data_IF_940367082357
#
_entry.id   IF_940367082357
#
_cell.length_a   1.000
_cell.length_b   1.000
_cell.length_c   1.000
_cell.angle_alpha   90.00
_cell.angle_beta   90.00
_cell.angle_gamma   90.00
#
_symmetry.space_group_name_H-M   'P 1'
#
loop_
_entity.id
_entity.type
_entity.pdbx_description
1 polymer ?
#
# COMPACT_ATOMS: atom_id res chain seq x y z
N UNK A 1 11.34 5.84 1.90
CA UNK A 1 10.69 5.31 0.76
C UNK A 1 11.02 6.10 -0.45
N UNK A 2 11.73 6.00 -1.67
CA UNK A 2 11.84 6.93 -2.51
C UNK A 2 10.30 6.74 -3.64
N UNK A 3 10.53 8.32 -4.63
CA UNK A 3 9.38 8.86 -5.41
C UNK A 3 9.01 7.64 -6.19
N UNK A 4 9.97 6.50 -6.81
CA UNK A 4 9.63 5.42 -7.79
C UNK A 4 8.90 4.01 -6.94
N UNK A 5 9.94 4.03 -5.54
CA UNK A 5 9.09 3.09 -4.52
C UNK A 5 7.05 3.52 -4.40
N UNK A 6 7.75 4.64 -3.66
CA UNK A 6 6.13 5.10 -3.43
C UNK A 6 5.21 4.83 -5.07
N UNK A 7 5.47 5.73 -6.21
CA UNK A 7 4.55 5.22 -7.50
C UNK A 7 4.51 3.78 -7.67
N UNK A 8 5.27 2.63 -6.79
CA UNK A 8 5.14 1.47 -7.63
C UNK A 8 3.81 0.61 -6.46
N UNK A 9 4.13 1.32 -5.62
CA UNK A 9 3.50 0.93 -4.12
C UNK A 9 1.99 1.41 -4.74
N UNK A 10 2.12 2.81 -4.72
CA UNK A 10 0.46 3.12 -5.46
C UNK A 10 -0.04 2.23 -6.32
N UNK A 11 0.54 2.14 -7.42
CA UNK A 11 0.87 1.09 -8.63
C UNK A 11 0.11 -0.50 -8.06
N UNK A 12 0.41 -0.21 -7.12
CA UNK A 12 -0.25 -1.94 -6.72
C UNK A 12 -2.04 -1.67 -5.96
N UNK A 13 -1.89 -0.70 -4.89
CA UNK A 13 -3.00 -0.32 -4.26
C UNK A 13 -3.89 0.18 -5.56
N UNK A 14 -3.83 0.98 -6.89
CA UNK A 14 -4.85 1.17 -7.76
C UNK A 14 -4.83 -0.28 -8.45
N UNK A 15 -4.45 -0.88 -8.94
CA UNK A 15 -4.30 -2.61 -9.57
C UNK A 15 -5.60 -3.47 -9.12
N UNK A 16 -4.78 -3.33 -7.45
CA UNK A 16 -5.41 -4.46 -6.57
C UNK A 16 -6.47 -4.04 -5.54
N UNK A 17 -6.34 -2.78 -5.11
CA UNK A 17 -7.27 -2.75 -3.98
C UNK A 17 -8.34 -1.38 -4.60
N UNK A 18 -8.12 -1.21 -5.49
CA UNK A 18 -9.10 -0.09 -5.92
C UNK A 18 -8.68 1.56 -5.83
N UNK A 19 -7.60 1.99 -5.04
CA UNK A 19 -7.27 3.02 -4.71
C UNK A 19 -7.55 4.25 -5.77
N UNK A 20 -8.16 5.57 -6.18
CA UNK A 20 -8.48 6.65 -6.79
C UNK A 20 -7.30 7.13 -7.41
N UNK A 21 -6.99 7.14 -8.86
CA UNK A 21 -5.61 7.39 -9.39
C UNK A 21 -5.47 8.98 -9.12
N UNK A 22 -6.17 9.50 -8.82
CA UNK A 22 -6.28 11.38 -8.48
C UNK A 22 -5.71 11.57 -6.94
N UNK A 23 -5.45 10.53 -6.34
CA UNK A 23 -5.00 10.47 -5.00
C UNK A 23 -3.46 10.23 -5.20
N UNK A 24 -2.94 9.86 -6.04
CA UNK A 24 -1.46 9.22 -6.30
C UNK A 24 0.02 10.90 -6.11
N UNK A 25 -0.68 11.94 -6.39
CA UNK A 25 -0.11 13.18 -6.18
C UNK A 25 0.17 13.37 -4.72
N UNK A 26 -0.84 13.20 -3.66
CA UNK A 26 -1.03 13.42 -2.70
C UNK A 26 -0.43 12.38 -1.65
N UNK A 27 -0.70 11.08 -2.18
CA UNK A 27 0.79 9.82 -1.71
C UNK A 27 1.53 9.52 -1.76
N UNK A 28 2.14 10.04 -3.04
CA UNK A 28 3.78 10.10 -3.26
C UNK A 28 4.32 11.84 -2.00
N UNK A 29 3.76 12.53 -2.29
CA UNK A 29 3.60 13.60 -1.33
C UNK A 29 3.90 13.13 0.02
N UNK A 30 3.01 12.57 0.83
CA UNK A 30 2.84 12.06 1.82
C UNK A 30 4.02 10.81 2.44
N UNK A 31 4.27 10.19 1.84
CA UNK A 31 4.86 8.93 2.32
C UNK A 31 6.82 9.43 1.90
N UNK A 32 7.39 10.70 0.94
CA UNK A 32 8.07 11.04 0.85
C UNK A 32 8.47 11.84 2.58
N UNK A 33 7.48 12.45 3.32
CA UNK A 33 7.96 13.20 4.29
C UNK A 33 7.81 12.13 5.50
N UNK A 34 7.84 10.96 5.51
CA UNK A 34 7.85 9.71 6.58
C UNK A 34 6.32 9.63 6.88
N UNK A 35 5.33 9.54 6.27
CA UNK A 35 3.89 9.07 6.58
C UNK A 35 3.76 7.57 6.88
N UNK A 36 3.82 7.51 8.28
CA UNK A 36 3.75 5.68 8.28
C UNK A 36 2.39 4.91 8.25
N UNK A 37 1.40 5.92 7.78
CA UNK A 37 0.18 5.34 7.40
C UNK A 37 -0.78 6.39 6.42
N UNK A 38 -1.09 5.68 5.22
CA UNK A 38 -1.89 6.80 4.43
C UNK A 38 -2.91 5.84 4.04
N UNK A 39 -4.38 6.45 4.17
CA UNK A 39 -5.40 6.33 3.79
C UNK A 39 -6.03 6.47 2.37
N UNK A 40 -6.10 5.18 1.56
CA UNK A 40 -6.68 4.84 0.35
C UNK A 40 -8.16 4.81 -0.16
N UNK A 41 -8.59 4.01 1.20
CA UNK A 41 -9.98 3.42 1.18
C UNK A 41 -10.21 2.29 0.05
N UNK A 42 -10.46 2.58 -1.36
CA UNK A 42 -10.63 1.49 -2.12
C UNK A 42 -11.92 0.26 -2.01
N UNK A 43 -11.06 -0.87 -2.41
CA UNK A 43 -12.33 -1.96 -1.84
C UNK A 43 -12.55 -2.34 -1.02
N UNK A 44 -11.35 -1.58 0.31
CA UNK A 44 -11.31 -2.21 1.58
C UNK A 44 -12.26 -0.86 2.09
N UNK A 45 -13.28 -0.06 1.83
CA UNK A 45 -14.08 0.55 2.75
C UNK A 45 -12.99 2.19 2.63
N UNK A 46 -13.89 2.79 3.65
CA UNK A 46 -13.95 3.65 3.79
C UNK A 46 -12.43 3.83 5.52
N UNK A 47 -11.94 2.84 6.25
CA UNK A 47 -11.15 1.44 6.38
C UNK A 47 -9.54 1.53 5.60
N UNK A 48 -9.64 1.35 4.85
CA UNK A 48 -8.41 1.24 3.70
C UNK A 48 -7.25 2.14 3.72
N UNK A 49 -6.44 1.19 4.27
CA UNK A 49 -5.09 2.55 4.68
C UNK A 49 -3.97 1.64 4.24
N UNK A 50 -2.80 2.21 4.41
CA UNK A 50 -1.74 1.47 3.91
C UNK A 50 -0.85 1.46 4.93
N UNK A 51 -0.20 0.99 5.82
CA UNK A 51 0.78 0.91 6.94
C UNK A 51 2.27 0.69 6.15
N UNK A 52 3.72 1.52 6.45
CA UNK A 52 4.69 1.73 5.78
C UNK A 52 5.63 1.31 7.47
N UNK A 53 6.06 0.30 7.60
CA UNK A 53 6.88 -0.17 8.62
C UNK A 53 8.06 -0.22 8.86
N UNK A 54 8.93 -0.32 9.51
CA UNK A 54 10.81 -0.75 9.01
C UNK A 54 10.53 -2.28 8.50
N UNK A 55 10.43 -1.92 7.53
CA UNK A 55 11.01 -3.63 6.74
C UNK A 55 9.57 -4.22 6.22
N UNK A 56 8.82 -3.41 6.81
CA UNK A 56 7.46 -3.81 5.94
C UNK A 56 6.66 -2.60 5.38
N UNK A 57 5.78 -4.01 4.17
CA UNK A 57 4.67 -2.45 3.61
C UNK A 57 3.59 -2.92 3.59
N UNK A 58 2.43 -2.52 4.38
CA UNK A 58 0.99 -3.80 4.13
C UNK A 58 -0.61 -3.02 3.86
N UNK A 59 -1.28 -3.48 3.58
CA UNK A 59 -2.59 -2.89 4.02
C UNK A 59 -3.44 -3.56 4.56
N UNK A 60 -4.58 -2.77 5.50
CA UNK A 60 -5.48 -3.57 5.89
C UNK A 60 -6.92 -2.41 6.04
N UNK A 61 -7.88 -2.94 6.78
CA UNK A 61 -9.37 -1.95 7.09
C UNK A 61 -9.54 -1.80 8.75
N UNK A 62 -10.18 -1.49 8.78
CA UNK A 62 -10.72 -1.41 10.44
C UNK A 62 -11.16 -2.62 10.74
N UNK A 63 -10.92 -3.79 12.07
CA UNK A 63 -11.27 -5.13 12.21
C UNK A 63 -12.59 -5.20 12.44
N UNK A 64 -13.59 -4.44 12.38
CA UNK A 64 -15.31 -4.19 12.51
C UNK A 64 -15.62 -4.16 10.70
N UNK A 65 -14.92 -3.97 9.88
CA UNK A 65 -15.29 -3.69 8.55
C UNK A 65 -14.73 -4.74 8.19
N UNK A 66 -13.84 -5.80 8.68
CA UNK A 66 -13.91 -7.23 7.98
C UNK A 66 -14.43 -7.94 7.24
N UNK A 67 -14.69 -8.43 6.11
CA UNK A 67 -15.26 -9.18 5.26
C UNK A 67 -14.47 -10.30 4.55
N UNK A 68 -14.92 -11.57 4.51
CA UNK A 68 -14.28 -12.29 3.50
C UNK A 68 -13.66 -11.65 1.97
N UNK A 69 -14.46 -10.91 1.47
CA UNK A 69 -14.40 -10.38 0.19
C UNK A 69 -12.83 -9.51 0.59
N UNK A 70 -12.61 -8.23 1.60
CA UNK A 70 -11.63 -7.48 1.95
C UNK A 70 -10.63 -8.15 2.78
N UNK A 71 -10.32 -9.43 3.11
CA UNK A 71 -9.53 -10.20 3.48
C UNK A 71 -9.05 -10.41 2.52
N UNK A 72 -9.54 -11.06 1.64
CA UNK A 72 -9.29 -12.16 0.24
C UNK A 72 -8.00 -10.88 -0.64
N UNK A 73 -9.03 -9.62 -0.87
CA UNK A 73 -8.37 -8.06 -1.17
C UNK A 73 -6.74 -8.18 -0.39
N UNK A 74 -6.86 -8.03 1.16
CA UNK A 74 -5.77 -7.94 1.85
C UNK A 74 -4.77 -8.78 2.01
N UNK A 75 -4.83 -9.90 1.68
CA UNK A 75 -3.87 -11.21 1.04
C UNK A 75 -3.05 -11.02 0.05
N UNK A 76 -3.71 -11.05 -0.68
CA UNK A 76 -3.30 -10.58 -2.54
C UNK A 76 -2.33 -9.31 -2.55
N UNK A 77 -3.08 -8.62 -1.99
CA UNK A 77 -2.05 -7.09 -1.98
C UNK A 77 -1.01 -7.02 -1.09
N UNK A 78 -1.14 -7.86 0.03
CA UNK A 78 0.07 -7.73 1.03
C UNK A 78 1.28 -8.92 0.23
N UNK A 79 0.70 -9.63 -0.56
CA UNK A 79 1.66 -11.30 -0.90
C UNK A 79 2.39 -10.03 -2.01
N UNK A 80 1.46 -8.93 -3.12
CA UNK A 80 1.92 -8.58 -3.75
C UNK A 80 3.39 -7.60 -3.67
N UNK A 81 2.87 -7.00 -2.18
CA UNK A 81 3.90 -5.65 -1.49
C UNK A 81 5.05 -6.20 -1.32
N UNK A 82 4.94 -7.67 -0.43
CA UNK A 82 6.10 -7.97 0.04
C UNK A 82 7.42 -8.55 -1.02
N UNK A 83 6.62 -9.28 -2.31
CA UNK A 83 7.30 -8.99 -3.38
C UNK A 83 8.13 -7.82 -4.31
N UNK A 84 7.22 -6.79 -4.27
CA UNK A 84 7.67 -5.67 -4.52
C UNK A 84 9.29 -5.01 -3.59
N UNK A 85 8.81 -5.11 -2.31
CA UNK A 85 10.02 -4.36 -1.38
C UNK A 85 11.03 -5.27 -1.47
N UNK A 86 11.47 -6.98 -1.72
CA UNK A 86 12.18 -7.52 -1.72
C UNK A 86 12.70 -7.23 -3.30
N UNK A 87 12.03 -6.52 -4.04
CA UNK A 87 13.10 -6.42 -5.57
C UNK A 87 13.33 -5.14 -4.90
N UNK A 88 12.76 -4.01 -4.53
CA UNK A 88 13.44 -2.90 -4.24
C UNK A 88 14.89 -3.04 -2.97
N UNK A 89 14.68 -3.92 -1.94
CA UNK A 89 15.91 -3.92 -1.07
C UNK A 89 16.91 -5.07 -1.68
N UNK A 90 16.87 -5.72 -2.83
CA UNK A 90 17.58 -6.17 -3.56
C UNK A 90 18.80 -5.07 -4.40
N UNK A 91 18.13 -4.43 -5.17
CA UNK A 91 18.48 -2.81 -5.95
C UNK A 91 19.34 -2.39 -4.96
N UNK A 92 18.93 -2.28 -3.57
CA UNK A 92 19.49 -1.25 -2.89
C UNK A 92 20.96 -1.89 -2.34
N UNK A 93 20.92 -3.13 -2.42
CA UNK A 93 22.24 -4.11 -1.96
C UNK A 93 23.14 -4.42 -2.99
N UNK A 94 22.89 -3.95 -4.17
CA UNK A 94 23.93 -4.12 -5.34
C UNK A 94 24.81 -2.93 -5.82
#
# INVERSE_FOLDING_TARGET
>A
MTPEQAGAVFDVLVRHAGAAEHQRDEFVYHLRHGCEEFRFMGSLGFGGKLYVEPGRWRVGCYPEDLTPERAAVIERVNAVLDGARAVFAALEAA
#
